data_IF_203497170832
#
_entry.id   IF_203497170832
#
_cell.length_a   1.000
_cell.length_b   1.000
_cell.length_c   1.000
_cell.angle_alpha   90.00
_cell.angle_beta   90.00
_cell.angle_gamma   90.00
#
_symmetry.space_group_name_H-M   'P 1'
#
loop_
_entity.id
_entity.type
_entity.pdbx_description
1 polymer ?
#
# COMPACT_ATOMS: atom_id res chain seq x y z
N UNK A 1 -17.24 4.60 18.31
CA UNK A 1 -16.39 4.56 16.52
C UNK A 1 -15.48 4.08 16.72
N UNK A 2 -15.39 2.63 16.48
CA UNK A 2 -14.06 1.52 17.07
C UNK A 2 -13.37 1.32 16.00
N UNK A 3 -11.79 1.97 15.52
CA UNK A 3 -10.93 1.83 14.44
C UNK A 3 -9.99 0.72 15.52
N UNK A 4 -9.48 0.03 14.94
CA UNK A 4 -8.62 -0.67 15.60
C UNK A 4 -6.86 -0.52 14.82
N UNK A 5 -5.60 0.28 15.24
CA UNK A 5 -4.19 0.00 14.53
C UNK A 5 -3.75 -1.43 14.73
N UNK A 6 -3.70 -2.22 13.74
CA UNK A 6 -3.30 -3.73 14.01
C UNK A 6 -2.10 -4.01 12.59
N UNK A 7 -1.20 -5.06 12.79
CA UNK A 7 -0.66 -5.32 11.36
C UNK A 7 -1.38 -5.84 10.69
N UNK A 8 -0.88 -5.84 9.29
CA UNK A 8 -1.22 -6.30 7.75
C UNK A 8 -1.60 -7.86 8.43
N UNK A 9 -2.86 -8.85 8.08
CA UNK A 9 -2.47 -9.88 7.94
C UNK A 9 -1.81 -10.64 6.54
N UNK A 10 -1.23 -11.77 6.67
CA UNK A 10 -0.58 -12.20 4.72
C UNK A 10 -1.70 -12.34 3.99
N UNK A 11 -3.05 -12.75 4.50
CA UNK A 11 -3.92 -13.06 3.73
C UNK A 11 -4.59 -11.16 2.73
N UNK A 12 -4.11 -10.12 3.64
CA UNK A 12 -4.53 -8.64 3.15
C UNK A 12 -3.51 -8.32 2.24
N UNK A 13 -2.58 -8.71 2.43
CA UNK A 13 -0.93 -8.24 1.41
C UNK A 13 -1.81 -7.53 0.22
N UNK A 14 -2.76 -7.82 -1.01
CA UNK A 14 -2.97 -7.92 -1.65
C UNK A 14 -4.03 -5.98 -2.03
N UNK A 15 -3.95 -5.86 -0.36
CA UNK A 15 -4.55 -4.41 -0.41
C UNK A 15 -3.79 -3.85 -0.60
N UNK A 16 -2.31 -3.69 -0.51
CA UNK A 16 -1.53 -2.77 -0.63
C UNK A 16 -1.23 -2.59 -2.48
N UNK A 17 -1.57 -3.09 -3.47
CA UNK A 17 -1.76 -2.31 -4.56
C UNK A 17 -2.58 -1.35 -4.92
N UNK A 18 -3.82 -1.70 -3.99
CA UNK A 18 -4.56 -0.39 -3.69
C UNK A 18 -4.42 0.60 -3.73
N UNK A 19 -3.79 0.67 -2.11
CA UNK A 19 -2.92 1.84 -1.30
C UNK A 19 -1.68 2.30 -2.20
N UNK A 20 -1.30 1.40 -2.92
CA UNK A 20 -0.04 1.78 -3.68
C UNK A 20 -0.55 2.84 -4.87
N UNK A 21 -1.87 2.38 -5.65
CA UNK A 21 -2.35 3.32 -6.66
C UNK A 21 -2.84 4.70 -5.32
N UNK A 22 -3.40 4.72 -4.65
CA UNK A 22 -4.12 5.72 -4.22
C UNK A 22 -2.83 6.75 -3.23
N UNK A 23 -1.92 5.94 -3.22
CA UNK A 23 -1.09 7.08 -3.13
C UNK A 23 0.02 7.77 -3.77
N UNK A 24 -0.50 7.38 -5.01
CA UNK A 24 -0.09 8.50 -6.20
C UNK A 24 -0.66 10.20 -6.75
N UNK A 25 0.62 11.06 -6.08
CA UNK A 25 -0.55 12.55 -5.99
C UNK A 25 -0.41 12.34 -7.76
N UNK A 26 -1.49 13.07 -7.62
CA UNK A 26 -2.35 13.68 -8.77
C UNK A 26 -2.40 14.89 -8.52
N UNK A 27 -1.59 15.82 -9.38
CA UNK A 27 -2.18 17.83 -9.69
C UNK A 27 -3.50 17.93 -10.26
N UNK A 28 -3.40 18.92 -9.34
CA UNK A 28 -5.10 19.69 -9.66
C UNK A 28 -5.13 19.88 -11.41
N UNK A 29 -6.50 19.10 -11.82
CA UNK A 29 -6.89 19.27 -13.42
C UNK A 29 -6.22 18.22 -14.06
N UNK A 30 -4.88 17.43 -13.63
CA UNK A 30 -4.44 16.12 -14.27
C UNK A 30 -5.34 15.22 -14.23
N UNK A 31 -5.65 14.24 -15.62
CA UNK A 31 -6.17 13.09 -15.22
C UNK A 31 -5.86 11.50 -13.79
N UNK A 32 -6.33 11.32 -13.85
CA UNK A 32 -5.47 9.61 -13.14
C UNK A 32 -5.03 9.27 -13.78
N UNK A 33 -4.19 8.37 -14.12
CA UNK A 33 -3.61 7.38 -14.88
C UNK A 33 -4.28 6.10 -14.47
N UNK A 34 -4.02 5.14 -15.40
CA UNK A 34 -4.75 4.05 -15.45
C UNK A 34 -4.51 3.10 -14.34
N UNK A 35 -5.10 2.20 -13.50
CA UNK A 35 -4.68 1.68 -12.89
C UNK A 35 -3.43 0.70 -12.71
N UNK A 36 -3.06 0.56 -14.02
CA UNK A 36 -2.15 -0.66 -14.54
C UNK A 36 -0.99 0.10 -14.15
N UNK A 37 -0.71 1.09 -13.92
CA UNK A 37 0.51 1.66 -14.06
C UNK A 37 1.13 1.78 -12.53
N UNK A 38 0.41 0.79 -11.70
CA UNK A 38 1.03 -0.02 -10.78
C UNK A 38 1.75 -1.18 -10.76
N UNK A 39 1.49 -1.72 -11.86
CA UNK A 39 2.32 -2.77 -12.45
C UNK A 39 3.51 -2.71 -12.91
N UNK A 40 3.93 -1.03 -13.28
CA UNK A 40 5.43 -1.02 -13.40
C UNK A 40 6.36 -1.30 -12.27
N UNK A 41 7.56 -1.79 -12.95
CA UNK A 41 8.59 -2.29 -12.17
C UNK A 41 9.06 -1.37 -10.85
N UNK A 42 9.17 0.29 -11.06
CA UNK A 42 9.43 1.10 -10.68
C UNK A 42 8.41 1.63 -9.21
N UNK A 43 7.15 0.80 -9.43
CA UNK A 43 6.16 1.10 -8.62
C UNK A 43 6.16 -0.60 -8.00
N UNK A 44 5.85 -0.94 -8.78
CA UNK A 44 5.90 -2.51 -7.66
C UNK A 44 6.63 -2.89 -7.04
N UNK A 45 8.71 -2.47 -6.62
CA UNK A 45 9.26 -2.03 -5.71
C UNK A 45 8.56 -2.25 -4.25
N UNK A 46 8.32 -1.36 -4.00
CA UNK A 46 7.34 -0.93 -2.91
C UNK A 46 6.16 -2.04 -2.07
N UNK A 47 5.57 -2.66 -3.09
CA UNK A 47 4.41 -3.94 -2.56
C UNK A 47 4.78 -5.64 -3.08
N UNK A 48 5.46 -5.23 -4.16
CA UNK A 48 6.05 -7.01 -5.28
C UNK A 48 6.79 -7.50 -3.61
N UNK A 49 6.59 -9.04 -3.24
CA UNK A 49 6.59 -9.92 -2.53
C UNK A 49 6.60 -9.50 -1.07
N UNK A 50 5.66 -8.75 -0.73
CA UNK A 50 5.10 -7.85 0.54
C UNK A 50 5.41 -9.20 1.93
N UNK A 51 5.82 -8.76 3.19
CA UNK A 51 6.42 -9.60 3.93
C UNK A 51 7.74 -10.12 4.18
N UNK A 52 8.68 -9.56 3.73
CA UNK A 52 9.96 -10.15 3.73
C UNK A 52 10.28 -9.31 5.19
N UNK A 53 11.36 -9.73 6.03
CA UNK A 53 12.45 -9.37 7.32
C UNK A 53 12.22 -7.86 7.48
N UNK A 54 12.52 -7.21 6.27
CA UNK A 54 13.06 -5.83 6.56
C UNK A 54 11.16 -5.25 6.46
N UNK A 55 10.13 -5.45 6.15
CA UNK A 55 8.86 -5.23 5.63
C UNK A 55 8.28 -5.04 6.74
N UNK A 56 7.08 -4.19 7.03
CA UNK A 56 6.74 -3.48 8.44
C UNK A 56 4.84 -3.10 7.55
N UNK A 57 3.87 -3.48 7.89
CA UNK A 57 2.78 -2.98 7.57
C UNK A 57 1.53 -2.72 8.64
N UNK A 58 0.80 -1.56 9.13
CA UNK A 58 0.18 -1.67 9.46
C UNK A 58 -1.22 -0.93 9.39
N UNK A 59 -2.47 -1.47 9.63
CA UNK A 59 -3.79 -0.83 8.95
C UNK A 59 -4.45 -0.37 9.92
N UNK A 60 -5.44 0.97 9.32
CA UNK A 60 -6.58 1.06 10.45
C UNK A 60 -7.80 0.58 10.25
N UNK A 61 -7.98 -0.38 10.86
CA UNK A 61 -9.48 -1.22 10.49
C UNK A 61 -11.07 -0.63 11.51
N UNK A 62 -11.74 -0.61 10.64
CA UNK A 62 -12.81 0.31 10.75
C UNK A 62 -13.72 -1.12 10.57
N UNK A 63 -14.74 -1.42 11.84
CA UNK A 63 -15.56 -2.61 11.82
C UNK A 63 -15.45 -3.72 10.53
N UNK A 64 -14.19 -4.35 10.64
CA UNK A 64 -13.64 -5.30 10.08
C UNK A 64 -13.09 -4.98 8.68
N UNK A 65 -12.95 -3.53 8.08
CA UNK A 65 -12.66 -2.96 6.95
C UNK A 65 -11.60 -2.31 7.08
N UNK A 66 -10.40 -2.63 6.13
CA UNK A 66 -8.96 -1.73 6.08
C UNK A 66 -9.01 -0.51 5.40
N UNK A 67 -9.48 0.74 6.35
CA UNK A 67 -9.72 2.13 5.90
C UNK A 67 -8.23 2.89 5.37
N UNK A 68 -7.06 2.41 5.69
CA UNK A 68 -5.77 3.17 5.45
C UNK A 68 -4.65 2.42 6.08
N UNK A 69 -3.67 2.17 5.35
CA UNK A 69 -2.48 1.58 5.62
C UNK A 69 -1.60 2.62 5.42
N UNK A 70 -0.08 1.82 6.44
CA UNK A 70 1.42 2.65 6.62
C UNK A 70 2.57 1.47 6.74
N UNK A 71 3.28 1.47 5.45
CA UNK A 71 3.97 0.51 5.33
C UNK A 71 5.21 1.23 5.07
N UNK A 72 6.35 0.01 5.98
CA UNK A 72 7.88 0.38 5.51
C UNK A 72 8.61 -0.69 5.10
N UNK A 73 9.63 -0.58 4.13
CA UNK A 73 10.70 -1.72 3.48
C UNK A 73 11.89 -0.75 3.04
N UNK A 74 12.72 -1.69 3.70
CA UNK A 74 14.31 -1.10 2.97
C UNK A 74 14.50 -1.40 1.71
N UNK A 75 14.57 -0.84 0.85
CA UNK A 75 15.01 -0.75 -0.67
C UNK A 75 16.28 -0.29 -0.63
N UNK A 76 17.06 -1.42 -1.18
CA UNK A 76 18.04 -0.78 -2.25
C UNK A 76 17.79 0.20 -3.45
N UNK A 77 17.51 1.14 -3.37
CA UNK A 77 17.15 2.48 -4.07
C UNK A 77 18.72 3.12 -3.89
N UNK A 78 19.35 3.52 -5.15
CA UNK A 78 20.54 3.94 -5.41
C UNK A 78 22.20 3.91 -4.22
#
# INVERSE_FOLDING_TARGET
MDYVIRELKQNEINLLDTFLYEAIFIPEGVQAPSKDIIEHPDLQIYVADFGKKDDLCYVADFDGKVVGAVWTRIINDY
#
